data_IF_906746918123
#
_entry.id   IF_906746918123
#
_cell.length_a   1.000
_cell.length_b   1.000
_cell.length_c   1.000
_cell.angle_alpha   90.00
_cell.angle_beta   90.00
_cell.angle_gamma   90.00
#
_symmetry.space_group_name_H-M   'P 1'
#
loop_
_entity.id
_entity.type
_entity.pdbx_description
1 polymer ?
#
# COMPACT_ATOMS: atom_id res chain seq x y z
N UNK A 1 18.93 -31.46 41.57
CA UNK A 1 18.44 -30.97 39.90
C UNK A 1 17.60 -30.12 40.74
N UNK A 2 17.76 -28.76 40.11
CA UNK A 2 16.84 -27.52 40.48
C UNK A 2 16.47 -27.26 39.00
N UNK A 3 15.14 -27.47 38.71
CA UNK A 3 14.57 -27.74 37.69
C UNK A 3 13.92 -25.92 37.37
N UNK A 4 14.57 -25.06 36.91
CA UNK A 4 14.04 -23.89 36.81
C UNK A 4 13.10 -24.14 35.61
N UNK A 5 11.89 -23.65 36.37
CA UNK A 5 10.58 -23.27 35.42
C UNK A 5 10.74 -21.92 34.92
N UNK A 6 11.06 -21.82 33.28
CA UNK A 6 10.84 -20.49 32.84
C UNK A 6 9.70 -19.83 32.68
N UNK A 7 9.09 -19.07 33.34
CA UNK A 7 7.68 -18.93 33.04
C UNK A 7 7.70 -17.86 31.74
N UNK A 8 7.25 -18.57 30.32
CA UNK A 8 6.89 -18.09 28.95
C UNK A 8 5.19 -16.92 29.48
N UNK A 9 6.27 -15.48 29.92
CA UNK A 9 4.81 -14.55 29.83
C UNK A 9 5.05 -14.54 28.78
N UNK A 10 3.26 -15.42 28.26
CA UNK A 10 2.57 -14.43 26.66
C UNK A 10 2.63 -13.32 26.77
N UNK A 11 3.33 -12.27 25.87
CA UNK A 11 2.70 -11.07 25.49
C UNK A 11 1.50 -10.81 25.24
N UNK A 12 0.36 -10.74 26.00
CA UNK A 12 -1.22 -10.95 25.41
C UNK A 12 -1.28 -9.05 25.01
N UNK A 13 -1.15 -9.00 23.65
CA UNK A 13 -1.43 -8.27 22.45
C UNK A 13 -3.43 -8.19 22.09
N UNK A 14 -3.77 -6.69 23.39
CA UNK A 14 -4.87 -5.92 23.52
C UNK A 14 -5.27 -5.39 22.61
N UNK A 15 -6.37 -5.93 21.33
CA UNK A 15 -6.43 -5.71 20.05
C UNK A 15 -8.20 -4.99 20.44
N UNK A 16 -8.43 -3.55 20.02
CA UNK A 16 -9.82 -3.19 20.38
C UNK A 16 -10.01 -2.69 18.76
N UNK A 17 -11.68 -2.92 18.67
CA UNK A 17 -12.03 -2.49 17.12
C UNK A 17 -13.31 -1.57 17.35
N UNK A 18 -13.50 -0.64 16.61
CA UNK A 18 -14.04 0.33 16.47
C UNK A 18 -14.86 0.27 15.35
N UNK A 19 -15.53 1.36 14.43
CA UNK A 19 -16.24 1.23 13.03
C UNK A 19 -16.12 3.45 12.77
N UNK A 20 -15.34 3.57 12.48
CA UNK A 20 -15.68 5.42 12.22
C UNK A 20 -16.99 5.50 11.78
N UNK A 21 -17.34 6.80 11.81
CA UNK A 21 -18.65 7.54 11.45
C UNK A 21 -19.01 7.26 10.05
N UNK A 22 -18.20 7.13 8.79
CA UNK A 22 -18.45 6.60 7.84
C UNK A 22 -18.19 4.96 7.38
N UNK A 23 -18.18 4.26 8.68
CA UNK A 23 -18.29 2.85 8.45
C UNK A 23 -16.82 2.18 7.62
N UNK A 24 -15.00 2.77 8.23
CA UNK A 24 -14.20 2.17 8.40
C UNK A 24 -14.25 1.57 9.40
N UNK A 25 -13.60 -0.27 9.66
CA UNK A 25 -13.71 -0.55 10.28
C UNK A 25 -12.02 -0.33 10.87
N UNK A 26 -11.90 0.08 12.41
CA UNK A 26 -10.31 0.53 12.79
C UNK A 26 -10.36 -0.69 13.78
N UNK A 27 -8.94 -1.32 13.93
CA UNK A 27 -7.93 -1.97 14.71
C UNK A 27 -6.98 -1.10 15.63
N UNK A 28 -7.37 -1.16 17.08
CA UNK A 28 -6.37 -0.25 17.97
C UNK A 28 -5.88 -1.06 18.90
N UNK A 29 -4.30 -1.66 18.45
CA UNK A 29 -3.51 -1.60 20.02
C UNK A 29 -3.03 -0.77 20.65
N UNK A 30 -3.06 -0.65 21.70
CA UNK A 30 -2.35 0.27 22.98
C UNK A 30 -0.69 -0.41 23.28
N UNK A 31 0.12 0.23 22.81
CA UNK A 31 1.52 0.36 23.28
C UNK A 31 2.73 1.39 24.05
N UNK A 32 2.75 1.12 25.02
CA UNK A 32 3.11 2.47 26.00
C UNK A 32 4.64 2.50 25.86
N UNK A 33 5.36 1.14 25.25
CA UNK A 33 6.99 1.34 25.17
C UNK A 33 7.80 2.21 24.48
N UNK A 34 7.31 2.76 23.60
CA UNK A 34 7.64 3.74 22.66
C UNK A 34 6.76 4.91 22.75
N UNK A 35 6.84 6.09 22.91
CA UNK A 35 6.13 7.36 22.08
C UNK A 35 5.96 7.51 20.69
N UNK A 36 5.38 6.49 20.23
CA UNK A 36 4.87 6.61 18.57
C UNK A 36 3.66 6.20 18.24
N UNK A 37 3.47 6.32 17.01
CA UNK A 37 2.66 5.83 16.53
C UNK A 37 2.64 5.22 15.26
N UNK A 38 1.93 4.28 14.99
CA UNK A 38 2.36 3.72 13.59
C UNK A 38 0.70 3.71 12.99
N UNK A 39 -0.18 3.84 11.77
CA UNK A 39 -1.09 4.18 11.07
C UNK A 39 -0.72 2.82 9.92
N UNK A 40 -1.83 2.21 9.55
CA UNK A 40 -1.61 1.77 8.62
C UNK A 40 -2.82 1.91 7.57
N UNK A 41 -3.02 2.07 6.80
CA UNK A 41 -4.57 2.28 5.77
C UNK A 41 -4.28 0.97 4.73
N UNK A 42 -5.02 -0.17 4.42
CA UNK A 42 -5.51 -0.94 3.70
C UNK A 42 -6.63 -1.06 2.96
N UNK A 43 -6.61 -1.53 1.78
CA UNK A 43 -7.30 -1.01 0.62
C UNK A 43 -7.44 -2.87 -0.11
N UNK A 44 -8.39 -2.86 -0.80
CA UNK A 44 -8.77 -3.92 -1.57
C UNK A 44 -8.37 -3.03 -2.85
N UNK A 45 -7.22 -3.37 -3.07
CA UNK A 45 -6.47 -2.06 -4.41
C UNK A 45 -5.15 -2.47 -4.88
N UNK A 46 -5.11 -3.98 -4.24
CA UNK A 46 -3.94 -4.60 -5.26
C UNK A 46 -3.38 -4.80 -6.48
N UNK A 47 -2.61 -5.73 -6.74
CA UNK A 47 -2.44 -5.76 -8.44
C UNK A 47 -3.34 -6.60 -9.40
N UNK A 48 -4.28 -7.24 -8.34
CA UNK A 48 -5.67 -8.15 -9.35
C UNK A 48 -6.56 -6.73 -9.69
N UNK A 49 -6.12 -6.06 -9.06
CA UNK A 49 -7.10 -4.36 -9.47
C UNK A 49 -6.66 -3.79 -11.35
N UNK A 50 -5.87 -4.14 -11.44
CA UNK A 50 -5.24 -3.64 -12.80
C UNK A 50 -5.79 -3.77 -14.09
N UNK A 51 -6.69 -4.56 -13.86
CA UNK A 51 -7.60 -5.05 -15.06
C UNK A 51 -6.68 -5.37 -16.64
N UNK A 52 -6.61 -4.19 -17.70
CA UNK A 52 -5.65 -4.53 -18.87
C UNK A 52 -4.47 -4.29 -18.48
N UNK A 53 -4.63 -2.79 -17.36
CA UNK A 53 -3.39 -2.05 -17.82
C UNK A 53 -2.35 -2.32 -16.37
N UNK A 54 -1.54 -3.67 -16.45
CA UNK A 54 -0.56 -3.83 -15.61
C UNK A 54 0.51 -3.11 -15.09
N UNK A 55 0.48 -3.19 -14.01
CA UNK A 55 1.53 -2.21 -12.92
C UNK A 55 0.41 -0.95 -12.35
N UNK A 56 -0.54 -0.51 -13.01
CA UNK A 56 -1.33 0.78 -12.42
C UNK A 56 -1.59 0.54 -10.81
N UNK A 57 -2.00 -0.14 -10.40
CA UNK A 57 -1.58 -0.33 -8.67
C UNK A 57 -0.47 0.00 -7.90
N UNK A 58 1.05 -0.39 -8.64
CA UNK A 58 1.70 -0.32 -7.93
C UNK A 58 2.38 1.06 -8.54
N UNK A 59 2.19 1.69 -9.88
CA UNK A 59 2.52 3.04 -10.06
C UNK A 59 1.61 3.97 -9.48
N UNK A 60 0.68 3.77 -9.21
CA UNK A 60 -0.62 4.57 -8.63
C UNK A 60 -0.35 4.94 -7.30
N UNK A 61 0.00 3.95 -6.46
CA UNK A 61 0.83 4.21 -5.20
C UNK A 61 1.90 4.72 -4.90
N UNK A 62 3.19 4.68 -5.64
CA UNK A 62 4.05 5.13 -5.60
C UNK A 62 4.60 6.72 -6.06
N UNK A 63 3.14 7.04 -6.99
CA UNK A 63 3.22 8.36 -7.23
C UNK A 63 2.25 9.46 -6.07
N UNK A 64 1.68 8.96 -5.00
CA UNK A 64 0.43 9.22 -3.69
C UNK A 64 1.70 10.48 -3.18
N UNK A 65 2.65 10.49 -3.10
CA UNK A 65 3.43 11.29 -2.02
C UNK A 65 4.24 12.32 -3.74
N UNK A 66 4.10 12.31 -4.60
CA UNK A 66 4.68 12.95 -5.23
C UNK A 66 3.94 14.33 -5.75
N UNK A 67 3.29 14.93 -5.19
CA UNK A 67 2.65 15.99 -5.28
C UNK A 67 1.17 15.73 -5.00
N UNK A 68 0.66 17.11 -4.45
CA UNK A 68 -0.90 17.39 -3.84
C UNK A 68 -0.90 18.53 -5.18
N UNK A 69 -2.36 19.29 -4.92
CA UNK A 69 -2.85 20.70 -5.73
C UNK A 69 -1.65 21.56 -5.44
N UNK A 70 -1.14 21.59 -4.10
CA UNK A 70 -0.67 22.92 -3.16
C UNK A 70 0.31 22.58 -2.91
N UNK A 71 1.16 21.43 -2.93
CA UNK A 71 2.58 21.11 -2.61
C UNK A 71 3.41 20.14 -4.00
N UNK A 72 4.54 20.66 -3.94
CA UNK A 72 5.68 19.43 -4.95
C UNK A 72 6.02 18.59 -3.75
N UNK A 73 6.58 17.55 -4.56
CA UNK A 73 7.39 16.18 -3.55
C UNK A 73 8.94 16.77 -2.84
N UNK A 74 9.58 17.74 -3.36
CA UNK A 74 10.11 18.12 -2.20
C UNK A 74 9.88 18.61 -1.18
N UNK A 75 8.57 19.71 -1.28
CA UNK A 75 8.01 19.82 0.25
C UNK A 75 7.41 18.88 1.25
N UNK A 76 6.68 17.94 0.43
CA UNK A 76 6.01 17.29 1.18
C UNK A 76 7.27 15.99 1.97
N UNK A 77 8.28 15.71 0.88
CA UNK A 77 9.43 14.80 1.65
C UNK A 77 10.12 15.31 2.75
N UNK A 78 10.11 17.02 2.85
CA UNK A 78 10.64 17.93 3.65
C UNK A 78 9.81 17.86 5.22
N UNK A 79 8.44 18.02 5.14
CA UNK A 79 7.84 17.93 5.53
C UNK A 79 7.75 16.26 6.85
N UNK A 80 7.88 15.39 5.98
CA UNK A 80 7.92 14.27 6.71
C UNK A 80 9.55 13.88 7.32
N UNK A 81 10.40 13.98 6.71
CA UNK A 81 11.64 14.37 7.62
C UNK A 81 12.25 14.87 8.18
N UNK A 82 11.73 16.59 8.37
CA UNK A 82 11.70 17.19 9.44
C UNK A 82 11.19 16.95 11.04
N UNK A 83 10.33 16.22 10.70
CA UNK A 83 9.47 15.82 11.92
C UNK A 83 9.96 14.25 12.11
N UNK A 84 11.09 13.90 11.20
CA UNK A 84 11.07 12.11 12.11
C UNK A 84 9.92 11.37 11.46
N UNK A 85 9.45 11.78 10.63
CA UNK A 85 8.25 10.76 10.23
C UNK A 85 8.21 9.47 8.74
N UNK A 86 7.72 8.65 8.91
CA UNK A 86 7.99 7.80 7.63
C UNK A 86 6.65 7.58 6.90
N UNK A 87 6.59 8.37 5.66
CA UNK A 87 5.11 7.68 4.57
C UNK A 87 6.17 6.70 4.18
N UNK A 88 5.07 6.10 4.11
CA UNK A 88 5.04 4.35 2.86
C UNK A 88 3.63 3.96 2.18
N UNK A 89 4.35 3.51 1.04
CA UNK A 89 3.20 2.62 0.29
C UNK A 89 3.19 1.37 0.23
N UNK A 90 2.66 -0.11 -0.07
CA UNK A 90 3.02 -1.03 -0.61
C UNK A 90 1.64 -1.68 -1.53
N UNK A 91 2.33 -2.51 -2.33
CA UNK A 91 0.98 -3.27 -3.12
C UNK A 91 1.36 -4.39 -3.43
N UNK A 92 0.81 -5.29 -2.71
CA UNK A 92 0.63 -6.91 -3.20
C UNK A 92 -0.45 -7.22 -4.28
N UNK A 93 -0.74 -8.49 -4.66
CA UNK A 93 -1.75 -9.20 -5.37
C UNK A 93 -3.07 -8.52 -5.25
N UNK A 94 -3.26 -8.42 -3.98
CA UNK A 94 -4.57 -8.29 -3.35
C UNK A 94 -5.01 -7.21 -2.49
N UNK A 95 -4.35 -6.35 -2.17
CA UNK A 95 -4.40 -4.98 -1.24
C UNK A 95 -3.27 -4.18 -1.48
N UNK A 96 -3.52 -3.09 -1.12
CA UNK A 96 -2.68 -2.13 -1.09
C UNK A 96 -2.70 -1.19 0.65
N UNK A 97 -1.37 -0.79 0.83
CA UNK A 97 -1.33 0.41 1.83
C UNK A 97 -0.91 1.58 1.69
N UNK A 98 -0.95 2.19 2.74
CA UNK A 98 -0.47 3.53 3.07
C UNK A 98 -0.41 3.78 4.26
N UNK A 99 0.88 4.07 4.82
CA UNK A 99 1.27 4.26 6.13
C UNK A 99 1.77 5.31 6.72
N UNK A 100 1.64 5.63 7.98
CA UNK A 100 2.81 6.70 8.47
C UNK A 100 2.87 6.10 9.91
N UNK A 101 4.55 6.46 10.23
CA UNK A 101 4.88 6.34 11.58
C UNK A 101 5.69 7.42 11.97
N UNK A 102 5.10 7.83 13.46
CA UNK A 102 5.50 9.10 13.93
C UNK A 102 5.57 9.01 15.14
N UNK A 103 6.68 10.28 16.05
CA UNK A 103 6.31 10.18 17.34
C UNK A 103 4.81 10.93 18.07
N UNK A 104 4.44 10.71 18.87
CA UNK A 104 3.21 11.56 19.65
C UNK A 104 3.47 12.41 19.99
N UNK A 105 4.37 12.85 20.27
CA UNK A 105 4.40 14.18 20.56
C UNK A 105 3.94 15.35 19.44
N UNK A 106 3.03 16.36 19.69
CA UNK A 106 1.77 16.92 18.85
C UNK A 106 2.97 17.89 18.20
N UNK A 107 3.92 18.54 18.41
CA UNK A 107 5.32 18.91 17.44
C UNK A 107 5.31 18.58 16.29
N UNK A 108 5.71 16.95 16.59
CA UNK A 108 6.07 16.07 15.37
C UNK A 108 4.65 15.11 14.74
N UNK A 109 3.79 15.15 15.32
CA UNK A 109 2.70 14.35 15.04
C UNK A 109 1.73 15.00 14.03
N UNK A 110 0.96 15.99 14.84
CA UNK A 110 0.26 17.43 13.64
C UNK A 110 0.68 17.64 12.48
N UNK A 111 1.98 17.97 11.76
CA UNK A 111 2.20 18.47 10.76
C UNK A 111 2.57 16.89 10.05
N UNK A 112 3.27 15.94 10.40
CA UNK A 112 3.02 14.66 9.64
C UNK A 112 1.38 14.38 9.16
N UNK A 113 0.83 14.40 10.84
CA UNK A 113 -0.62 13.66 10.14
C UNK A 113 -1.42 14.66 9.00
N UNK A 114 -1.42 15.57 8.82
CA UNK A 114 -1.69 16.74 8.11
C UNK A 114 -1.33 16.54 6.94
N UNK A 115 -0.29 16.44 6.57
CA UNK A 115 0.38 16.13 5.48
C UNK A 115 0.22 14.61 4.75
N UNK A 116 -0.19 13.46 5.97
CA UNK A 116 -1.08 12.50 5.65
C UNK A 116 -2.50 12.19 4.88
N UNK A 117 -3.11 13.31 5.71
CA UNK A 117 -4.60 13.64 5.70
C UNK A 117 -4.87 14.70 4.14
N UNK A 118 -3.46 15.27 3.42
CA UNK A 118 -3.65 15.58 2.54
C UNK A 118 -3.38 14.71 0.85
N UNK A 119 -2.36 14.18 1.31
CA UNK A 119 -2.17 13.25 0.56
C UNK A 119 -3.03 12.06 0.64
N UNK A 120 -3.86 11.77 1.36
CA UNK A 120 -5.33 10.86 0.89
C UNK A 120 -6.16 11.88 0.43
N UNK A 121 -6.13 12.43 0.31
CA UNK A 121 -7.70 13.66 -0.28
C UNK A 121 -7.06 14.44 -1.36
N UNK A 122 -6.10 14.30 -1.84
CA UNK A 122 -5.25 15.96 -2.53
C UNK A 122 -4.23 15.30 -3.13
N UNK A 123 -3.73 14.15 -3.23
CA UNK A 123 -3.00 13.91 -4.57
C UNK A 123 -3.41 13.73 -6.03
N UNK A 124 -1.78 14.73 -6.68
CA UNK A 124 -2.57 15.41 -7.95
C UNK A 124 -1.79 14.91 -9.30
N UNK A 125 -0.50 13.85 -9.07
CA UNK A 125 0.25 13.15 -9.78
C UNK A 125 0.49 13.84 -10.98
N UNK A 126 1.55 14.73 -10.92
CA UNK A 126 1.97 15.72 -11.97
C UNK A 126 2.49 15.08 -13.34
N UNK A 127 2.68 15.74 -14.34
CA UNK A 127 2.85 14.96 -15.65
C UNK A 127 4.57 14.67 -15.45
N UNK A 128 5.43 15.52 -14.77
CA UNK A 128 6.54 15.14 -14.86
C UNK A 128 6.95 14.01 -13.99
N UNK A 129 6.27 13.63 -12.63
CA UNK A 129 6.76 12.79 -11.96
C UNK A 129 5.90 11.46 -12.18
N UNK A 130 5.00 11.37 -13.37
CA UNK A 130 4.03 10.27 -13.64
C UNK A 130 4.86 9.67 -14.88
N UNK A 131 6.01 10.41 -15.65
CA UNK A 131 7.08 10.21 -16.48
C UNK A 131 8.52 9.56 -15.61
N UNK A 132 8.36 10.82 -14.97
CA UNK A 132 9.98 10.14 -14.23
C UNK A 132 9.78 8.65 -13.37
N UNK A 133 8.63 8.41 -12.93
CA UNK A 133 8.28 7.04 -12.08
C UNK A 133 8.02 6.25 -12.90
N UNK A 134 7.61 6.23 -14.15
CA UNK A 134 7.31 5.28 -15.08
C UNK A 134 8.14 5.11 -15.79
N UNK A 135 9.54 5.76 -16.19
CA UNK A 135 10.70 5.46 -16.36
C UNK A 135 11.59 4.47 -15.01
N UNK A 136 11.79 5.01 -13.86
CA UNK A 136 12.39 4.74 -12.92
C UNK A 136 11.49 2.94 -12.48
N UNK A 137 10.13 2.53 -13.00
CA UNK A 137 9.24 1.55 -12.94
C UNK A 137 9.97 0.32 -14.15
N UNK A 138 10.02 1.14 -15.33
CA UNK A 138 10.79 0.80 -16.28
C UNK A 138 11.94 -0.16 -16.58
N UNK A 139 12.62 0.70 -15.97
CA UNK A 139 14.48 0.38 -15.96
C UNK A 139 14.40 -0.96 -14.62
N UNK A 140 13.87 -1.06 -13.40
CA UNK A 140 13.75 -1.82 -12.60
C UNK A 140 12.91 -3.26 -13.05
N UNK A 141 11.70 -3.02 -14.40
CA UNK A 141 11.38 -4.57 -14.91
C UNK A 141 12.44 -4.99 -15.74
N UNK A 142 13.50 -4.17 -16.72
CA UNK A 142 14.04 -4.80 -17.41
C UNK A 142 14.96 -5.50 -16.62
N UNK A 143 15.84 -4.70 -15.40
CA UNK A 143 16.46 -5.22 -14.53
C UNK A 143 15.88 -6.99 -13.94
N UNK A 144 15.17 -6.74 -13.53
CA UNK A 144 14.32 -8.24 -13.21
C UNK A 144 14.17 -9.00 -14.49
N UNK A 145 14.27 -8.81 -15.33
CA UNK A 145 14.37 -9.45 -16.70
C UNK A 145 15.29 -10.54 -16.90
N UNK A 146 16.82 -9.67 -15.87
CA UNK A 146 18.02 -10.52 -15.91
C UNK A 146 18.03 -11.16 -14.25
N UNK A 147 17.51 -11.53 -13.47
CA UNK A 147 17.56 -12.04 -12.32
C UNK A 147 16.60 -13.75 -12.32
N UNK A 148 17.17 -14.80 -12.14
CA UNK A 148 16.81 -16.10 -12.23
C UNK A 148 15.63 -16.26 -11.22
N UNK A 149 15.49 -16.08 -10.37
CA UNK A 149 14.51 -15.46 -9.82
C UNK A 149 13.19 -14.87 -9.91
N UNK A 150 13.22 -13.90 -10.30
CA UNK A 150 11.94 -13.26 -10.69
C UNK A 150 11.89 -13.60 -11.70
N UNK A 151 12.22 -14.02 -12.78
CA UNK A 151 11.84 -14.94 -14.24
C UNK A 151 11.13 -15.98 -13.61
N UNK A 152 11.74 -17.14 -12.89
CA UNK A 152 11.36 -18.41 -12.55
C UNK A 152 9.84 -17.83 -11.81
N UNK A 153 9.52 -16.74 -10.33
CA UNK A 153 8.77 -16.79 -10.13
C UNK A 153 7.23 -16.08 -11.10
N UNK A 154 7.84 -15.14 -12.36
CA UNK A 154 6.62 -14.55 -12.70
C UNK A 154 6.43 -16.11 -14.00
N UNK A 155 6.93 -17.12 -14.21
CA UNK A 155 6.55 -17.81 -15.07
C UNK A 155 5.82 -19.07 -14.29
N UNK A 156 5.88 -19.11 -13.14
CA UNK A 156 5.13 -19.96 -12.39
C UNK A 156 3.74 -19.16 -12.09
N UNK A 157 3.87 -18.22 -11.40
CA UNK A 157 2.72 -17.23 -11.53
C UNK A 157 1.70 -17.28 -12.95
N UNK A 158 2.12 -17.03 -13.90
CA UNK A 158 1.82 -17.21 -15.00
C UNK A 158 1.55 -18.86 -15.64
N UNK A 159 1.95 -19.62 -15.13
CA UNK A 159 1.50 -20.93 -15.49
C UNK A 159 0.46 -21.44 -14.60
N UNK A 160 0.49 -21.32 -13.28
CA UNK A 160 -0.27 -21.70 -12.21
C UNK A 160 -1.94 -21.00 -12.37
N UNK A 161 -1.80 -19.41 -12.37
CA UNK A 161 -2.83 -18.75 -12.91
C UNK A 161 -3.63 -18.24 -14.60
N UNK A 162 -2.52 -18.29 -15.08
CA UNK A 162 -3.20 -18.22 -16.33
C UNK A 162 -4.05 -17.01 -16.93
N UNK A 163 -5.49 -16.75 -16.95
CA UNK A 163 -5.79 -15.17 -17.29
C UNK A 163 -6.27 -14.68 -16.27
N UNK A 164 -5.63 -15.45 -14.77
CA UNK A 164 -6.16 -15.01 -14.04
C UNK A 164 -5.81 -13.59 -13.59
N UNK A 165 -5.82 -12.74 -12.75
CA UNK A 165 -5.23 -11.12 -12.20
C UNK A 165 -3.97 -11.44 -11.46
N UNK A 166 -3.85 -12.92 -11.15
CA UNK A 166 -2.69 -13.20 -10.21
C UNK A 166 -1.67 -13.74 -11.25
N UNK A 167 -1.74 -13.57 -12.45
CA UNK A 167 -0.40 -14.10 -13.32
C UNK A 167 0.43 -13.03 -13.77
N UNK A 168 0.41 -11.90 -13.44
CA UNK A 168 0.68 -10.77 -13.50
C UNK A 168 1.93 -10.51 -12.73
N UNK A 169 3.10 -10.02 -13.01
CA UNK A 169 3.81 -9.45 -11.70
C UNK A 169 3.36 -8.09 -11.25
N UNK A 170 3.09 -7.90 -9.65
CA UNK A 170 2.67 -6.95 -9.46
C UNK A 170 3.62 -5.18 -10.35
N UNK A 171 4.15 -4.96 -10.32
CA UNK A 171 4.80 -4.06 -11.03
C UNK A 171 4.33 -3.85 -12.91
N UNK A 172 3.66 -4.43 -12.97
CA UNK A 172 3.29 -4.60 -14.59
C UNK A 172 4.67 -5.41 -15.39
N UNK A 173 4.04 -4.80 -16.69
CA UNK A 173 4.93 -5.10 -18.01
C UNK A 173 5.24 -3.95 -18.71
N UNK A 174 6.73 -3.32 -19.21
CA UNK A 174 7.27 -2.39 -19.51
C UNK A 174 6.53 -1.73 -20.50
N UNK A 175 5.84 -2.44 -21.54
CA UNK A 175 4.88 -2.03 -22.27
C UNK A 175 3.54 -1.52 -21.71
N UNK A 176 3.21 -2.41 -20.49
CA UNK A 176 2.20 -2.20 -19.95
C UNK A 176 1.84 -0.37 -19.41
N UNK A 177 3.31 -0.44 -18.30
CA UNK A 177 3.53 0.67 -17.96
C UNK A 177 3.83 1.92 -18.59
N UNK A 178 4.95 1.75 -20.24
CA UNK A 178 4.52 2.70 -20.67
C UNK A 178 3.37 3.47 -21.33
N UNK A 179 2.44 2.84 -21.12
CA UNK A 179 0.72 3.07 -21.79
C UNK A 179 0.05 4.06 -20.85
N UNK A 180 0.57 3.06 -19.81
CA UNK A 180 -0.38 4.19 -18.11
C UNK A 180 -0.35 5.81 -18.42
N UNK A 181 -1.54 5.95 -18.92
CA UNK A 181 -1.83 7.56 -18.75
C UNK A 181 -1.73 8.24 -17.20
N UNK A 182 -1.96 9.64 -16.97
CA UNK A 182 -2.18 10.25 -15.72
C UNK A 182 -3.91 9.71 -15.27
N UNK A 183 -4.23 9.90 -16.46
CA UNK A 183 -6.26 9.84 -16.46
C UNK A 183 -6.18 7.95 -15.61
N UNK A 184 -5.66 6.94 -16.39
CA UNK A 184 -5.28 5.74 -15.38
C UNK A 184 -5.26 6.07 -14.60
N UNK A 185 -4.07 6.32 -13.47
CA UNK A 185 -3.69 6.45 -12.45
C UNK A 185 -4.83 7.47 -11.62
N UNK A 186 -5.06 8.19 -11.62
CA UNK A 186 -6.16 9.47 -11.13
C UNK A 186 -7.43 8.68 -11.31
N UNK A 187 -8.03 8.09 -12.43
CA UNK A 187 -9.47 7.04 -12.13
C UNK A 187 -9.23 5.79 -11.09
N UNK A 188 -7.73 5.27 -11.46
CA UNK A 188 -7.24 4.14 -10.14
C UNK A 188 -7.76 4.31 -8.68
N UNK A 189 -6.99 5.55 -8.65
CA UNK A 189 -6.90 6.20 -7.06
C UNK A 189 -8.36 6.48 -6.86
N UNK A 190 -9.27 7.19 -7.64
CA UNK A 190 -10.72 7.65 -7.15
C UNK A 190 -11.41 6.56 -7.31
N UNK A 191 -11.04 5.30 -7.63
CA UNK A 191 -11.86 4.49 -7.68
C UNK A 191 -11.87 3.09 -6.64
N UNK A 192 -10.45 3.05 -6.20
CA UNK A 192 -9.93 2.45 -5.25
C UNK A 192 -9.72 2.90 -4.02
N UNK A 193 -8.94 3.85 -3.77
CA UNK A 193 -8.80 4.67 -2.35
C UNK A 193 -9.91 5.11 -1.50
N UNK A 194 -10.90 4.66 -0.91
CA UNK A 194 -12.00 5.59 -0.37
C UNK A 194 -12.58 4.84 0.82
N UNK A 195 -12.96 5.49 1.72
CA UNK A 195 -13.48 5.12 2.96
C UNK A 195 -14.53 3.69 2.71
N UNK A 196 -15.06 3.44 1.75
CA UNK A 196 -15.52 1.56 1.48
C UNK A 196 -14.85 1.18 1.42
N UNK A 197 -13.74 1.41 0.88
CA UNK A 197 -12.46 0.15 0.53
C UNK A 197 -11.52 -0.37 1.32
N UNK A 198 -11.51 0.78 2.53
CA UNK A 198 -10.38 0.72 3.58
C UNK A 198 -10.70 0.37 5.01
N UNK A 199 -9.53 -0.50 5.80
CA UNK A 199 -9.18 -0.52 6.75
C UNK A 199 -8.21 0.19 7.42
N UNK A 200 -8.19 0.28 8.91
CA UNK A 200 -7.58 1.71 9.54
C UNK A 200 -6.71 0.31 10.78
N UNK A 201 -5.28 -0.02 11.17
CA UNK A 201 -4.88 -0.34 11.74
C UNK A 201 -3.91 0.42 12.79
N UNK A 202 -4.07 0.90 13.53
CA UNK A 202 -3.38 1.54 14.89
C UNK A 202 -2.50 1.22 15.49
N UNK A 203 -1.23 1.35 16.12
CA UNK A 203 -0.45 1.06 16.95
C UNK A 203 0.35 2.37 17.43
N UNK A 204 -0.21 2.51 19.05
CA UNK A 204 0.52 3.61 19.49
C UNK A 204 0.36 3.80 21.05
N UNK A 205 0.98 4.40 21.70
CA UNK A 205 1.28 4.99 22.91
C UNK A 205 0.43 6.03 23.25
N UNK A 206 -0.56 6.30 22.50
CA UNK A 206 -1.74 7.15 22.66
C UNK A 206 -3.38 7.16 23.34
N UNK A 207 -3.47 7.76 24.02
CA UNK A 207 -4.94 7.23 24.39
C UNK A 207 -6.17 6.76 23.57
N UNK A 208 -7.13 5.91 23.65
CA UNK A 208 -8.00 5.22 22.88
C UNK A 208 -8.94 6.73 22.22
N UNK A 209 -8.77 7.43 23.25
CA UNK A 209 -9.93 8.61 22.46
C UNK A 209 -9.20 9.39 21.43
N UNK A 210 -7.84 9.72 21.89
CA UNK A 210 -7.13 10.80 20.68
C UNK A 210 -6.90 9.52 19.35
N UNK A 211 -6.37 8.05 19.46
CA UNK A 211 -6.57 7.45 18.10
C UNK A 211 -8.01 7.19 17.40
N UNK A 212 -9.18 7.49 17.87
CA UNK A 212 -10.82 7.53 17.86
C UNK A 212 -10.92 8.96 17.05
N UNK A 213 -10.01 9.89 17.43
CA UNK A 213 -9.63 11.38 16.89
C UNK A 213 -9.33 11.06 15.42
N UNK A 214 -8.39 10.57 15.23
CA UNK A 214 -6.76 10.58 13.89
C UNK A 214 -7.30 10.01 13.22
N UNK A 215 -8.38 8.54 13.57
CA UNK A 215 -8.85 7.60 12.70
C UNK A 215 -10.17 8.25 11.99
N UNK A 216 -11.22 9.19 12.99
CA UNK A 216 -12.52 9.97 12.24
C UNK A 216 -11.44 11.32 11.40
N UNK A 217 -10.87 11.75 11.65
CA UNK A 217 -9.93 12.47 10.71
C UNK A 217 -9.39 11.67 9.15
N UNK A 218 -8.41 10.73 9.51
CA UNK A 218 -8.67 10.15 8.45
C UNK A 218 -9.92 9.13 7.42
N UNK A 219 -10.61 8.87 7.88
CA UNK A 219 -11.89 8.88 7.74
C UNK A 219 -12.67 9.88 6.47
N UNK A 220 -13.10 10.66 7.31
CA UNK A 220 -13.11 12.26 6.72
C UNK A 220 -11.99 12.25 5.42
N UNK A 221 -10.85 12.02 5.34
CA UNK A 221 -10.04 12.80 4.24
C UNK A 221 -10.37 11.61 3.15
N UNK A 222 -11.19 10.37 3.43
CA UNK A 222 -11.43 9.55 2.04
C UNK A 222 -12.59 9.58 1.55
N UNK A 223 -12.49 9.46 0.34
CA UNK A 223 -13.91 9.98 -0.54
C UNK A 223 -14.89 8.85 0.29
N UNK A 224 -16.38 9.42 -0.13
CA UNK A 224 -17.51 8.43 0.54
C UNK A 224 -18.51 8.00 -0.51
N UNK A 225 -18.60 8.93 -1.06
CA UNK A 225 -19.18 8.81 -2.49
C UNK A 225 -18.95 7.49 -3.36
N UNK A 226 -17.65 6.56 -3.30
CA UNK A 226 -17.52 5.66 -3.64
C UNK A 226 -17.92 4.06 -3.55
N UNK A 227 -18.39 3.22 -4.48
CA UNK A 227 -19.03 1.87 -4.35
C UNK A 227 -17.60 0.75 -4.03
N UNK A 228 -18.12 -0.19 -3.01
CA UNK A 228 -16.74 -0.72 -2.56
C UNK A 228 -16.76 -1.74 -4.03
N UNK A 229 -15.67 -2.26 -3.88
CA UNK A 229 -14.80 -2.81 -5.63
C UNK A 229 -15.27 -4.57 -4.76
N UNK A 230 -16.01 -5.05 -6.31
CA UNK A 230 -16.39 -6.60 -5.45
C UNK A 230 -15.18 -7.32 -6.19
N UNK A 231 -15.05 -8.42 -6.34
CA UNK A 231 -13.72 -9.12 -7.16
C UNK A 231 -14.83 -10.17 -6.71
N UNK A 232 -14.69 -10.54 -8.46
CA UNK A 232 -15.12 -11.98 -9.08
C UNK A 232 -14.19 -12.65 -8.61
N UNK A 233 -14.59 -14.64 -8.32
CA UNK A 233 -13.92 -15.22 -7.62
C UNK A 233 -13.90 -16.08 -8.82
N UNK A 234 -12.53 -16.56 -9.04
CA UNK A 234 -12.20 -17.42 -10.07
C UNK A 234 -12.30 -18.87 -9.89
N UNK A 235 -12.02 -19.47 -11.31
CA UNK A 235 -12.39 -21.10 -11.37
C UNK A 235 -10.67 -21.70 -10.95
N UNK A 236 -11.32 -22.98 -10.20
CA UNK A 236 -10.15 -23.94 -10.24
C UNK A 236 -8.64 -24.10 -11.10
N UNK A 237 -7.68 -24.22 -10.73
CA UNK A 237 -6.37 -24.33 -11.43
C UNK A 237 -6.37 -25.97 -11.94
N UNK A 238 -6.20 -26.21 -12.99
CA UNK A 238 -5.66 -27.42 -13.46
C UNK A 238 -4.64 -28.15 -12.88
N UNK A 239 -4.58 -29.49 -12.54
CA UNK A 239 -3.86 -29.98 -11.67
C UNK A 239 -2.82 -30.96 -12.92
N UNK A 240 -2.18 -30.16 -13.63
CA UNK A 240 -1.22 -31.10 -14.18
C UNK A 240 0.46 -30.56 -13.94
N UNK A 241 1.26 -31.98 -13.67
CA UNK A 241 2.29 -30.79 -13.35
C UNK A 241 2.74 -30.44 -15.00
N UNK A 242 4.03 -29.69 -14.81
CA UNK A 242 4.78 -28.67 -16.20
C UNK A 242 5.66 -28.39 -15.58
N UNK A 243 7.15 -29.15 -16.78
CA UNK A 243 8.30 -28.33 -16.41
C UNK A 243 8.34 -27.31 -17.18
N UNK A 244 8.91 -25.91 -16.80
CA UNK A 244 9.37 -25.07 -17.93
C UNK A 244 11.09 -25.06 -17.77
N UNK A 245 11.65 -25.01 -18.79
CA UNK A 245 12.80 -24.48 -18.89
C UNK A 245 13.71 -23.32 -19.12
N UNK A 246 14.16 -22.59 -19.03
CA UNK A 246 14.48 -21.52 -20.02
C UNK A 246 16.05 -21.34 -19.52
N UNK A 247 16.85 -21.06 -20.86
CA UNK A 247 18.40 -21.11 -21.18
C UNK A 247 18.79 -19.70 -20.34
N UNK A 248 19.45 -19.86 -19.76
CA UNK A 248 20.24 -18.34 -19.26
C UNK A 248 21.44 -18.25 -19.98
N UNK A 249 21.96 -17.56 -20.95
CA UNK A 249 23.06 -17.38 -21.37
C UNK A 249 23.96 -16.15 -20.14
N UNK A 250 24.59 -17.29 -19.19
CA UNK A 250 25.72 -16.80 -18.12
C UNK A 250 27.15 -16.24 -19.81
N UNK A 251 27.01 -14.71 -19.59
CA UNK A 251 28.34 -14.30 -19.82
C UNK A 251 29.32 -14.40 -18.94
#
# INVERSE_FOLDING_TARGET
IIMSITNITKADVNISSYETKNGIKVLFSKSDNIPMIDIKITFDAGSNRDGDTKGLSMLTHSLLDEGTSVRKSEEIASIFESNGSIFNTSVNKDRSSISLRSLTQAKYLNPSLKMFLEILSDSSFPNNEVNLQKKRTISTIIEDQSDPSEIASNLFFKEIYGDHPYSHPSIGYADSVKKISRKNIKDFYDKNINAKNASIAIVSSLSKKEVIAIAEKISKSLDKSKKKVITKQTKTISKKEKYIFKNFNSE
#
